data_IF_999351099788
#
_entry.id   IF_999351099788
#
_cell.length_a   1.000
_cell.length_b   1.000
_cell.length_c   1.000
_cell.angle_alpha   90.00
_cell.angle_beta   90.00
_cell.angle_gamma   90.00
#
_symmetry.space_group_name_H-M   'P 1'
#
loop_
_entity.id
_entity.type
_entity.pdbx_description
1 polymer ?
#
# COMPACT_ATOMS: atom_id res chain seq x y z
N UNK A 1 5.18 -5.89 40.81
CA UNK A 1 4.16 -6.97 40.31
C UNK A 1 2.91 -6.43 39.98
N UNK A 2 2.50 -5.70 40.91
CA UNK A 2 0.99 -5.54 40.42
C UNK A 2 0.30 -4.98 39.13
N UNK A 3 1.59 -3.70 38.76
CA UNK A 3 1.49 -2.81 37.65
C UNK A 3 1.23 -3.93 36.16
N UNK A 4 2.04 -5.19 36.28
CA UNK A 4 2.13 -5.91 35.15
C UNK A 4 1.37 -7.10 34.96
N UNK A 5 0.43 -7.14 36.22
CA UNK A 5 -1.08 -7.65 36.03
C UNK A 5 -2.47 -6.88 35.51
N UNK A 6 -2.40 -5.63 35.64
CA UNK A 6 -3.12 -4.81 35.55
C UNK A 6 -3.19 -4.77 34.32
N UNK A 7 -2.27 -4.63 33.31
CA UNK A 7 -1.87 -4.03 32.27
C UNK A 7 -2.36 -5.44 31.50
N UNK A 8 -2.12 -7.19 31.64
CA UNK A 8 -2.06 -8.15 31.16
C UNK A 8 -3.65 -8.26 31.35
N UNK A 9 -4.35 -7.73 32.41
CA UNK A 9 -6.05 -7.75 31.98
C UNK A 9 -6.56 -7.04 31.32
N UNK A 10 -6.12 -5.91 31.13
CA UNK A 10 -6.73 -4.62 30.56
C UNK A 10 -6.97 -5.02 29.15
N UNK A 11 -5.72 -5.49 28.28
CA UNK A 11 -5.25 -6.08 27.04
C UNK A 11 -6.53 -7.73 26.95
N UNK A 12 -6.38 -8.41 27.62
CA UNK A 12 -7.13 -9.69 27.18
C UNK A 12 -9.27 -9.23 27.36
N UNK A 13 -9.37 -8.38 28.27
CA UNK A 13 -10.58 -7.74 28.29
C UNK A 13 -10.72 -6.96 26.63
N UNK A 14 -10.04 -6.24 25.96
CA UNK A 14 -9.79 -5.27 24.77
C UNK A 14 -9.93 -5.95 23.35
N UNK A 15 -8.88 -7.50 23.53
CA UNK A 15 -9.40 -8.18 23.11
C UNK A 15 -10.36 -8.94 22.52
N UNK A 16 -11.17 -9.38 23.69
CA UNK A 16 -12.99 -10.01 23.76
C UNK A 16 -13.41 -9.13 23.06
N UNK A 17 -13.34 -7.94 23.92
CA UNK A 17 -14.10 -6.53 23.26
C UNK A 17 -14.51 -6.27 21.98
N UNK A 18 -12.97 -6.41 21.27
CA UNK A 18 -12.76 -6.07 19.96
C UNK A 18 -12.71 -7.57 19.15
N UNK A 19 -13.22 -8.58 19.57
CA UNK A 19 -13.46 -10.18 18.68
C UNK A 19 -14.85 -10.09 18.92
N UNK A 20 -16.07 -9.59 19.47
CA UNK A 20 -17.36 -10.16 19.38
C UNK A 20 -17.58 -8.85 17.77
N UNK A 21 -17.00 -7.54 18.00
CA UNK A 21 -17.66 -6.77 16.56
C UNK A 21 -17.03 -7.56 15.84
N UNK A 22 -15.90 -8.07 15.49
CA UNK A 22 -15.17 -8.74 14.33
C UNK A 22 -15.96 -10.01 13.53
N UNK A 23 -17.02 -10.47 14.58
CA UNK A 23 -18.08 -11.34 13.96
C UNK A 23 -19.06 -10.98 13.88
N UNK A 24 -19.50 -9.44 13.79
CA UNK A 24 -20.68 -9.15 13.37
C UNK A 24 -20.39 -8.20 12.06
N UNK A 25 -19.45 -7.85 12.48
CA UNK A 25 -19.40 -6.41 10.67
C UNK A 25 -18.97 -7.38 9.58
N UNK A 26 -19.95 -7.18 8.63
CA UNK A 26 -19.83 -7.47 7.20
C UNK A 26 -19.01 -7.06 6.30
N UNK A 27 -18.39 -6.17 7.07
CA UNK A 27 -17.16 -5.53 5.77
C UNK A 27 -15.97 -6.96 6.08
N UNK A 28 -15.36 -7.48 4.76
CA UNK A 28 -14.30 -8.21 5.37
C UNK A 28 -13.10 -7.60 5.19
N UNK A 29 -12.98 -6.58 4.92
CA UNK A 29 -11.60 -5.68 5.10
C UNK A 29 -11.76 -5.26 7.14
N UNK A 30 -12.58 -4.74 7.18
CA UNK A 30 -12.87 -4.41 8.69
C UNK A 30 -12.27 -5.35 9.54
N UNK A 31 -13.30 -6.57 9.36
CA UNK A 31 -12.76 -8.42 10.11
C UNK A 31 -11.84 -8.69 10.02
N UNK A 32 -10.68 -8.26 8.65
CA UNK A 32 -9.13 -8.30 8.45
C UNK A 32 -8.84 -7.25 9.83
N UNK A 33 -9.04 -5.83 9.70
CA UNK A 33 -8.28 -5.40 10.59
C UNK A 33 -8.60 -5.50 12.57
N UNK A 34 -9.95 -5.80 12.13
CA UNK A 34 -10.33 -6.23 13.72
C UNK A 34 -9.30 -7.74 14.04
N UNK A 35 -9.83 -8.78 13.41
CA UNK A 35 -8.36 -9.85 13.54
C UNK A 35 -6.85 -9.44 14.23
N UNK A 36 -6.44 -9.01 13.20
CA UNK A 36 -5.15 -8.74 13.00
C UNK A 36 -4.86 -7.70 14.56
N UNK A 37 -5.85 -6.92 14.83
CA UNK A 37 -6.01 -6.25 16.05
C UNK A 37 -5.71 -6.95 17.52
N UNK A 38 -6.63 -8.12 17.41
CA UNK A 38 -6.89 -8.59 17.90
C UNK A 38 -5.70 -9.67 18.58
N UNK A 39 -5.06 -10.24 17.37
CA UNK A 39 -3.65 -11.01 17.59
C UNK A 39 -2.51 -10.26 17.82
N UNK A 40 -2.55 -8.93 17.86
CA UNK A 40 -1.66 -8.00 18.01
C UNK A 40 -1.30 -7.44 19.43
N UNK A 41 -2.92 -7.32 20.14
CA UNK A 41 -3.03 -7.02 21.74
C UNK A 41 -3.22 -8.25 22.35
N UNK A 42 -3.23 -9.98 21.95
CA UNK A 42 -2.95 -11.24 22.52
C UNK A 42 -1.47 -11.22 23.10
N UNK A 43 -0.29 -10.73 22.33
CA UNK A 43 1.03 -10.61 22.04
C UNK A 43 1.65 -10.10 23.72
N UNK A 44 0.40 -8.84 24.23
CA UNK A 44 0.96 -8.61 25.86
C UNK A 44 1.03 -9.67 26.43
N UNK A 45 -0.15 -10.36 27.00
CA UNK A 45 0.02 -11.30 27.71
C UNK A 45 0.58 -12.65 27.61
N UNK A 46 1.24 -13.09 26.52
CA UNK A 46 1.55 -14.09 26.26
C UNK A 46 3.68 -13.46 26.48
N UNK A 47 3.90 -12.40 26.32
CA UNK A 47 5.21 -12.05 26.92
C UNK A 47 5.65 -12.11 28.06
N UNK A 48 4.24 -11.01 28.78
CA UNK A 48 4.07 -10.01 30.07
C UNK A 48 3.67 -11.02 31.22
N UNK A 49 2.20 -11.64 30.78
CA UNK A 49 1.67 -12.23 31.43
C UNK A 49 1.86 -13.68 32.55
N UNK A 50 1.36 -13.51 33.38
CA UNK A 50 1.28 -14.92 34.76
C UNK A 50 1.03 -16.00 33.40
N UNK A 51 1.55 -16.96 34.57
CA UNK A 51 1.40 -18.45 33.55
C UNK A 51 -0.04 -18.64 32.53
N UNK A 52 -1.22 -18.59 33.89
CA UNK A 52 -2.35 -18.53 33.27
C UNK A 52 -3.07 -18.12 31.95
N UNK A 53 -2.49 -16.92 31.87
CA UNK A 53 -2.97 -15.55 31.23
C UNK A 53 -2.24 -15.77 29.56
N UNK A 54 -1.32 -16.06 29.60
CA UNK A 54 -0.25 -17.10 28.48
C UNK A 54 -0.83 -17.64 27.95
N UNK A 55 -1.64 -18.79 28.33
CA UNK A 55 -2.08 -19.63 27.72
C UNK A 55 -3.43 -19.27 26.55
N UNK A 56 -4.13 -18.26 27.39
CA UNK A 56 -4.82 -17.59 26.99
C UNK A 56 -5.03 -16.20 25.98
N UNK A 57 -3.19 -16.05 25.94
CA UNK A 57 -3.06 -15.17 24.94
C UNK A 57 -2.75 -15.79 23.67
N UNK A 58 -2.14 -16.70 23.54
CA UNK A 58 -1.87 -17.86 22.57
C UNK A 58 -2.99 -18.42 21.85
N UNK A 59 -3.73 -19.10 22.59
CA UNK A 59 -5.00 -19.45 22.08
C UNK A 59 -5.77 -17.86 21.40
N UNK A 60 -5.38 -16.66 22.03
CA UNK A 60 -6.31 -15.47 21.50
C UNK A 60 -5.20 -15.10 20.31
N UNK A 61 -4.12 -15.43 20.22
CA UNK A 61 -2.87 -15.14 18.81
C UNK A 61 -3.30 -15.89 17.56
N UNK A 62 -3.25 -17.30 18.00
CA UNK A 62 -3.71 -18.34 17.07
C UNK A 62 -5.14 -18.30 16.17
N UNK A 63 -6.42 -17.62 17.28
CA UNK A 63 -7.44 -17.42 16.55
C UNK A 63 -7.50 -16.63 16.01
N UNK A 64 -6.78 -14.84 16.54
CA UNK A 64 -6.46 -13.76 15.55
C UNK A 64 -6.12 -13.82 13.92
N UNK A 65 -4.98 -14.85 14.22
CA UNK A 65 -4.38 -14.91 12.63
C UNK A 65 -5.26 -16.15 11.79
N UNK A 66 -5.85 -16.95 12.69
CA UNK A 66 -6.31 -18.18 11.76
C UNK A 66 -8.00 -17.67 11.14
N UNK A 67 -8.10 -16.71 11.70
CA UNK A 67 -9.77 -15.53 11.24
C UNK A 67 -9.17 -14.60 10.19
N UNK A 68 -7.96 -13.94 10.22
CA UNK A 68 -7.54 -12.66 9.25
C UNK A 68 -6.97 -13.41 7.82
N UNK A 69 -6.11 -14.33 8.16
CA UNK A 69 -5.80 -14.89 6.81
C UNK A 69 -6.38 -15.40 5.34
N UNK A 70 -7.62 -15.81 5.71
CA UNK A 70 -8.76 -16.43 4.73
C UNK A 70 -9.59 -15.12 3.83
N UNK A 71 -9.56 -14.33 4.78
CA UNK A 71 -9.94 -12.56 4.95
C UNK A 71 -8.94 -11.98 3.98
N UNK A 72 -7.39 -12.17 3.96
CA UNK A 72 -6.43 -11.02 3.38
C UNK A 72 -6.39 -11.42 1.97
N UNK A 73 -6.95 -12.17 1.07
CA UNK A 73 -7.57 -11.88 -0.14
C UNK A 73 -8.55 -10.93 -0.77
N UNK A 74 -9.27 -10.66 0.34
CA UNK A 74 -10.75 -9.93 0.24
C UNK A 74 -10.15 -8.71 0.41
N UNK A 75 -9.23 -8.51 1.60
CA UNK A 75 -8.87 -7.03 1.94
C UNK A 75 -7.64 -7.02 0.97
N UNK A 76 -7.27 -7.14 -0.05
CA UNK A 76 -6.29 -7.10 -0.92
C UNK A 76 -7.09 -6.73 -2.48
N UNK A 77 -8.44 -6.80 -2.54
CA UNK A 77 -9.49 -6.99 -3.46
C UNK A 77 -9.98 -5.65 -3.03
N UNK A 78 -9.82 -4.83 -1.89
CA UNK A 78 -10.64 -4.00 -1.23
C UNK A 78 -10.36 -2.34 -2.46
N UNK A 79 -11.41 -1.96 -3.35
CA UNK A 79 -11.18 -0.26 -3.35
C UNK A 79 -10.37 0.61 -3.03
N UNK A 80 -10.41 0.67 -1.77
CA UNK A 80 -9.91 1.14 -0.92
C UNK A 80 -8.14 0.81 -0.55
N UNK A 81 -7.91 -0.05 -0.65
CA UNK A 81 -6.49 -0.46 -0.86
C UNK A 81 -5.73 -0.49 -2.02
N UNK A 82 -6.47 -0.91 -3.16
CA UNK A 82 -6.47 -0.65 -4.54
C UNK A 82 -6.04 0.76 -4.77
N UNK A 83 -6.90 1.70 -4.28
CA UNK A 83 -6.92 2.99 -4.51
C UNK A 83 -5.38 3.81 -4.04
N UNK A 84 -5.28 3.11 -2.78
CA UNK A 84 -4.16 3.65 -1.61
C UNK A 84 -2.97 2.78 -2.22
N UNK A 85 -2.69 2.20 -2.86
CA UNK A 85 -1.72 1.22 -3.74
C UNK A 85 -1.25 2.16 -4.63
N UNK A 86 -2.41 2.50 -5.87
CA UNK A 86 -2.07 3.42 -7.08
C UNK A 86 -1.78 4.89 -6.51
N UNK A 87 -2.09 5.61 -5.77
CA UNK A 87 -1.83 6.79 -5.34
C UNK A 87 -0.66 6.76 -4.99
N UNK A 88 0.32 5.64 -3.84
CA UNK A 88 1.39 5.39 -3.45
C UNK A 88 2.55 4.83 -5.02
N UNK A 89 1.71 4.44 -6.07
CA UNK A 89 2.55 4.21 -6.76
C UNK A 89 3.11 5.42 -7.90
N UNK A 90 1.34 6.13 -7.62
CA UNK A 90 1.41 7.89 -8.87
C UNK A 90 2.26 8.76 -7.95
N UNK A 91 2.80 8.81 -6.69
CA UNK A 91 3.45 9.53 -6.03
C UNK A 91 4.68 9.18 -6.11
N UNK A 92 4.74 8.01 -6.27
CA UNK A 92 6.66 7.33 -6.61
C UNK A 92 6.90 7.91 -8.30
N UNK A 93 6.13 7.79 -9.40
CA UNK A 93 6.12 8.00 -10.62
C UNK A 93 6.62 9.23 -10.63
N UNK A 94 5.70 10.36 -9.53
CA UNK A 94 6.53 11.62 -10.13
C UNK A 94 7.26 12.22 -9.29
N UNK A 95 8.21 11.53 -8.37
CA UNK A 95 9.90 11.67 -7.58
C UNK A 95 10.30 11.02 -8.87
N UNK A 96 10.26 9.85 -9.69
CA UNK A 96 10.71 9.44 -10.87
C UNK A 96 11.06 10.19 -11.54
N UNK A 97 9.68 11.20 -12.69
CA UNK A 97 9.78 12.18 -13.29
C UNK A 97 10.83 13.47 -12.94
N UNK A 98 10.46 13.93 -11.25
CA UNK A 98 11.36 14.66 -11.25
C UNK A 98 12.97 14.10 -10.92
N UNK A 99 13.32 12.85 -10.72
CA UNK A 99 14.82 12.55 -10.87
C UNK A 99 15.38 12.34 -12.52
N UNK A 100 14.14 11.92 -13.23
CA UNK A 100 14.72 11.57 -14.58
C UNK A 100 14.80 13.39 -15.45
N UNK A 101 14.20 14.41 -15.22
CA UNK A 101 14.74 15.58 -15.53
C UNK A 101 15.94 16.29 -14.90
N UNK A 102 16.42 15.97 -13.91
CA UNK A 102 17.65 16.01 -13.91
C UNK A 102 18.79 15.40 -14.00
N UNK A 103 18.82 14.40 -14.96
CA UNK A 103 19.00 13.59 -15.80
C UNK A 103 19.36 14.01 -16.93
N UNK A 104 18.09 14.97 -17.20
CA UNK A 104 17.95 15.26 -18.77
C UNK A 104 19.00 16.37 -19.27
N UNK A 105 18.56 17.34 -18.07
CA UNK A 105 19.08 18.75 -17.97
C UNK A 105 20.98 18.49 -17.54
N UNK A 106 21.41 17.49 -16.99
CA UNK A 106 22.82 17.19 -16.51
C UNK A 106 23.37 16.53 -17.73
N UNK A 107 22.97 15.81 -18.42
CA UNK A 107 23.55 14.69 -19.41
C UNK A 107 22.68 14.66 -21.03
N UNK A 108 21.83 15.35 -20.91
CA UNK A 108 21.31 15.89 -22.39
C UNK A 108 20.93 14.52 -22.45
N UNK A 109 20.17 13.67 -21.72
CA UNK A 109 19.98 12.17 -22.07
C UNK A 109 18.33 11.46 -21.06
N UNK A 110 17.64 10.58 -21.70
CA UNK A 110 17.05 9.78 -20.40
C UNK A 110 17.86 9.17 -20.06
N UNK A 111 17.32 8.65 -18.32
CA UNK A 111 17.80 7.79 -17.63
C UNK A 111 17.75 6.31 -18.61
N UNK A 112 18.50 5.42 -18.20
CA UNK A 112 18.93 4.11 -18.39
C UNK A 112 18.17 2.98 -17.54
N UNK A 113 18.12 3.43 -16.47
CA UNK A 113 17.20 2.66 -15.28
C UNK A 113 17.18 2.64 -14.03
N UNK A 114 15.99 2.65 -13.03
CA UNK A 114 15.68 3.40 -11.80
C UNK A 114 16.95 3.14 -11.30
N UNK A 115 18.01 2.51 -11.05
CA UNK A 115 19.06 2.40 -10.63
C UNK A 115 19.96 3.58 -10.45
N UNK A 116 20.21 4.18 -11.97
CA UNK A 116 20.70 5.29 -12.22
C UNK A 116 20.00 6.32 -11.26
N UNK A 117 18.94 6.64 -11.06
CA UNK A 117 18.08 7.59 -10.47
C UNK A 117 18.29 7.41 -9.07
N UNK A 118 18.89 6.38 -8.19
CA UNK A 118 19.47 6.23 -7.04
C UNK A 118 18.34 5.84 -6.34
N UNK A 119 16.96 5.49 -6.77
CA UNK A 119 15.62 5.37 -6.04
C UNK A 119 15.51 3.93 -6.05
N UNK A 120 14.72 3.35 -5.06
CA UNK A 120 14.18 2.07 -4.80
C UNK A 120 12.44 2.03 -5.12
N UNK A 121 12.51 0.58 -5.81
CA UNK A 121 10.97 0.03 -5.99
C UNK A 121 9.93 0.13 -5.05
N UNK A 122 8.79 0.79 -4.72
CA UNK A 122 8.16 0.61 -3.14
C UNK A 122 7.27 -0.61 -3.11
N UNK A 123 7.76 -1.86 -2.83
CA UNK A 123 7.15 -2.70 -2.62
C UNK A 123 5.56 -3.05 -2.56
N UNK A 124 5.16 -4.21 -3.63
CA UNK A 124 3.51 -4.08 -3.88
C UNK A 124 3.08 -2.74 -4.16
N UNK A 125 3.48 -1.97 -4.92
CA UNK A 125 2.54 -0.80 -5.67
C UNK A 125 3.55 -0.50 -7.11
N UNK A 126 4.78 -0.91 -7.32
CA UNK A 126 4.88 -0.89 -8.30
C UNK A 126 6.04 -2.36 -8.47
N UNK A 127 5.83 -2.64 -9.65
CA UNK A 127 6.89 -3.86 -9.97
C UNK A 127 7.98 -4.03 -11.27
N UNK A 128 7.99 -2.49 -11.95
CA UNK A 128 8.87 -2.00 -12.72
C UNK A 128 8.73 -0.66 -13.32
N UNK A 129 9.60 -0.05 -13.44
CA UNK A 129 9.62 1.07 -14.17
C UNK A 129 10.70 0.75 -15.50
N UNK A 130 10.25 1.46 -16.45
CA UNK A 130 10.89 1.91 -17.75
C UNK A 130 11.25 3.15 -18.05
N UNK A 131 12.11 3.06 -19.44
CA UNK A 131 12.38 4.50 -19.80
C UNK A 131 12.32 4.70 -20.87
N UNK A 132 11.56 4.32 -21.92
CA UNK A 132 11.74 5.07 -23.65
C UNK A 132 12.02 6.10 -24.30
N UNK A 133 12.36 5.91 -25.18
CA UNK A 133 13.43 6.94 -25.90
C UNK A 133 12.68 8.03 -26.04
N UNK A 134 11.35 8.29 -26.17
CA UNK A 134 10.85 9.69 -26.61
C UNK A 134 10.45 10.41 -24.53
N UNK A 135 11.30 9.80 -23.79
CA UNK A 135 10.94 10.63 -22.69
C UNK A 135 10.08 10.32 -21.75
N UNK A 136 9.12 9.60 -22.31
CA UNK A 136 8.30 8.85 -20.92
C UNK A 136 8.57 8.15 -19.93
N UNK A 137 7.85 8.09 -19.20
CA UNK A 137 8.15 6.78 -18.08
C UNK A 137 6.86 6.27 -17.84
N UNK A 138 7.21 4.51 -18.14
CA UNK A 138 6.09 3.76 -17.87
C UNK A 138 6.38 2.96 -16.36
N UNK A 139 5.45 2.91 -15.73
CA UNK A 139 5.43 2.48 -14.01
C UNK A 139 3.89 1.47 -14.42
N UNK A 140 4.56 -0.14 -14.30
CA UNK A 140 4.25 -1.27 -13.87
C UNK A 140 3.43 -1.51 -12.69
N UNK A 141 2.09 -1.47 -12.59
CA UNK A 141 1.98 -2.38 -11.11
C UNK A 141 2.06 -2.66 -10.68
N UNK A 142 2.04 -3.61 -9.59
CA UNK A 142 2.15 -4.49 -8.75
C UNK A 142 0.76 -4.44 -8.06
N UNK A 143 -0.21 -4.06 -7.81
CA UNK A 143 -1.35 -3.79 -6.89
C UNK A 143 -2.43 -5.31 -7.41
N UNK A 144 -2.97 -5.79 -6.19
CA UNK A 144 -4.10 -6.60 -6.42
C UNK A 144 -4.74 -6.23 -7.45
N UNK A 145 -5.21 -6.89 -8.54
CA UNK A 145 -6.51 -6.58 -9.86
C UNK A 145 -6.42 -5.58 -10.75
N UNK A 146 -5.00 -4.71 -10.59
CA UNK A 146 -4.41 -4.19 -11.37
C UNK A 146 -2.96 -4.30 -11.25
N UNK A 147 -2.81 -5.42 -11.32
CA UNK A 147 -1.36 -5.99 -11.60
C UNK A 147 -1.01 -5.98 -13.38
N UNK A 148 0.58 -5.41 -13.59
CA UNK A 148 0.64 -5.51 -15.14
C UNK A 148 0.11 -4.28 -15.54
N UNK A 149 -0.73 -3.65 -14.96
CA UNK A 149 -1.28 -2.21 -15.55
C UNK A 149 -0.44 -1.21 -15.41
N UNK A 150 0.04 -0.03 -16.67
CA UNK A 150 0.70 0.77 -16.69
C UNK A 150 0.32 2.21 -16.63
N UNK A 151 1.28 2.99 -15.54
CA UNK A 151 1.20 4.64 -15.42
C UNK A 151 1.88 4.99 -16.55
N UNK A 152 1.25 6.04 -17.38
CA UNK A 152 2.03 6.29 -17.83
C UNK A 152 2.52 8.21 -17.82
N UNK A 153 3.40 8.53 -17.57
CA UNK A 153 4.08 9.84 -17.40
C UNK A 153 4.86 9.88 -18.43
N UNK A 154 3.78 11.08 -19.33
CA UNK A 154 4.29 12.33 -20.64
C UNK A 154 5.19 13.78 -20.18
N UNK A 155 6.21 13.64 -20.57
CA UNK A 155 7.07 15.05 -20.24
C UNK A 155 6.26 16.23 -21.20
N UNK A 156 5.93 17.16 -20.89
CA UNK A 156 5.70 18.12 -21.37
C UNK A 156 6.48 19.59 -21.28
N UNK A 157 7.10 20.55 -22.62
CA UNK A 157 7.68 21.26 -22.30
C UNK A 157 9.49 20.84 -22.84
N UNK A 158 9.85 22.09 -21.96
CA UNK A 158 11.55 21.81 -22.50
C UNK A 158 12.28 20.61 -21.08
N UNK A 159 13.30 19.89 -20.96
CA UNK A 159 14.16 19.83 -20.12
C UNK A 159 14.48 20.95 -19.19
N UNK A 160 14.18 20.72 -17.67
CA UNK A 160 14.33 21.51 -16.66
C UNK A 160 13.27 22.37 -16.22
N UNK A 161 12.33 22.73 -17.19
CA UNK A 161 10.83 22.92 -17.40
C UNK A 161 9.81 22.48 -17.27
N UNK A 162 10.32 20.84 -17.51
CA UNK A 162 8.65 20.12 -17.59
C UNK A 162 7.93 19.52 -16.97
N UNK A 163 6.31 20.40 -17.24
CA UNK A 163 5.63 19.41 -16.85
C UNK A 163 4.98 18.08 -17.29
N UNK A 164 4.83 17.15 -16.51
CA UNK A 164 4.51 15.89 -16.32
C UNK A 164 3.36 15.34 -16.06
N UNK A 165 2.37 14.99 -17.23
CA UNK A 165 1.41 14.54 -17.37
C UNK A 165 1.10 13.04 -17.32
N UNK A 166 0.37 12.74 -15.76
CA UNK A 166 0.01 11.24 -15.66
C UNK A 166 -0.86 10.42 -16.17
N UNK A 167 -1.28 9.48 -17.34
CA UNK A 167 -2.66 9.29 -17.30
C UNK A 167 -2.26 7.15 -17.29
N UNK A 168 -3.66 6.60 -17.58
CA UNK A 168 -3.68 5.12 -17.77
C UNK A 168 -4.96 5.11 -18.59
N UNK A 169 -4.59 3.63 -19.13
CA UNK A 169 -5.74 3.47 -19.98
C UNK A 169 -6.49 2.00 -19.46
N UNK A 170 -5.80 1.34 -19.16
CA UNK A 170 -6.10 0.08 -18.36
C UNK A 170 -7.07 0.16 -16.81
N UNK A 171 -6.82 1.11 -16.39
CA UNK A 171 -7.01 2.03 -14.92
C UNK A 171 -8.29 2.57 -14.75
N UNK A 172 -9.00 2.06 -13.98
CA UNK A 172 -10.48 3.43 -13.85
C UNK A 172 -10.09 4.96 -13.43
N UNK A 173 -10.92 5.06 -13.71
CA UNK A 173 -10.81 6.70 -13.20
C UNK A 173 -11.17 6.87 -11.84
N UNK A 174 -12.13 5.95 -11.16
CA UNK A 174 -12.17 6.44 -9.91
C UNK A 174 -11.07 5.93 -8.86
N UNK A 175 -10.53 5.07 -9.49
CA UNK A 175 -9.05 4.04 -8.95
C UNK A 175 -7.93 5.29 -8.83
N UNK A 176 -7.58 6.02 -9.96
CA UNK A 176 -6.48 6.72 -10.59
C UNK A 176 -6.37 8.35 -9.37
N UNK A 177 -5.53 8.98 -8.93
CA UNK A 177 -5.59 10.29 -8.06
C UNK A 177 -5.98 11.21 -9.06
N UNK A 178 -6.24 12.01 -8.59
CA UNK A 178 -6.98 13.65 -9.19
C UNK A 178 -5.84 14.01 -10.44
N UNK A 179 -4.60 14.10 -9.82
CA UNK A 179 -3.55 14.43 -11.32
C UNK A 179 -3.49 13.60 -12.00
N UNK A 180 -3.97 12.21 -12.00
CA UNK A 180 -4.01 11.28 -13.37
C UNK A 180 -5.25 10.93 -14.20
N UNK A 181 -6.59 11.97 -13.59
CA UNK A 181 -7.28 12.31 -14.28
C UNK A 181 -7.99 12.80 -15.12
N UNK A 182 -7.02 13.78 -15.20
CA UNK A 182 -7.37 15.39 -15.67
C UNK A 182 -6.78 15.13 -17.43
N UNK A 183 -5.82 14.61 -17.54
CA UNK A 183 -5.15 14.31 -18.63
C UNK A 183 -5.86 12.95 -19.49
N UNK A 184 -7.08 12.30 -18.54
CA UNK A 184 -8.00 11.14 -19.32
C UNK A 184 -8.77 12.51 -20.02
N UNK A 185 -9.53 12.86 -19.79
CA UNK A 185 -10.89 14.10 -20.07
C UNK A 185 -10.17 15.48 -20.72
N UNK A 186 -8.93 14.98 -20.94
CA UNK A 186 -8.59 16.32 -22.17
C UNK A 186 -7.75 15.58 -23.43
N UNK A 187 -9.49 14.61 -23.74
CA UNK A 187 -9.11 14.12 -25.36
C UNK A 187 -9.59 15.48 -26.21
N UNK A 188 -9.06 16.23 -27.40
CA UNK A 188 -9.41 16.58 -28.29
C UNK A 188 -10.69 16.21 -28.94
#
# INVERSE_FOLDING_TARGET
MVLKSQISRISIALAILMLIPSLIVTSPSLRFVLSALVAVLSVLPVICGPMRYRLVGIIAVAAGIGLALPLYPAFKGDPYYVKAKVVQAAAFGMEVARAADKVAVEYNRTPLSLRELGLDLPKGAVADVSFPKDGTILLVLEVPTLSGSILQYTPTGTPGARQWRCSSQAIPPALLPVQCRESVNARP
#
